data_IF_200473040235
#
_entry.id   IF_200473040235
#
_cell.length_a   1.000
_cell.length_b   1.000
_cell.length_c   1.000
_cell.angle_alpha   90.00
_cell.angle_beta   90.00
_cell.angle_gamma   90.00
#
_symmetry.space_group_name_H-M   'P 1'
#
loop_
_entity.id
_entity.type
_entity.pdbx_description
1 polymer ?
#
# COMPACT_ATOMS: atom_id res chain seq x y z
N UNK A 1 -0.49 5.33 -23.67
CA UNK A 1 -1.12 4.46 -23.00
C UNK A 1 0.18 3.77 -21.83
N UNK A 2 -0.58 4.16 -20.61
CA UNK A 2 0.10 3.51 -19.78
C UNK A 2 -0.82 2.30 -19.24
N UNK A 3 -0.37 1.08 -19.53
CA UNK A 3 -0.80 -0.66 -19.78
C UNK A 3 -0.41 -0.67 -18.10
N UNK A 4 -1.56 -0.87 -17.47
CA UNK A 4 -1.61 -1.02 -15.63
C UNK A 4 -1.53 -2.63 -15.49
N UNK A 5 -0.24 -3.14 -15.03
CA UNK A 5 0.33 -4.36 -14.83
C UNK A 5 -1.22 -5.21 -14.61
N UNK A 6 -1.37 -6.41 -14.98
CA UNK A 6 -2.29 -7.21 -14.54
C UNK A 6 -2.95 -7.18 -12.87
N UNK A 7 -2.11 -6.97 -12.04
CA UNK A 7 -2.30 -6.91 -10.69
C UNK A 7 -3.29 -6.13 -10.12
N UNK A 8 -3.28 -4.83 -11.00
CA UNK A 8 -3.92 -3.67 -10.69
C UNK A 8 -5.17 -3.81 -11.62
N UNK A 9 -5.60 -4.46 -12.86
CA UNK A 9 -7.01 -4.86 -13.60
C UNK A 9 -7.32 -6.37 -12.89
N UNK A 10 -6.77 -7.47 -11.86
CA UNK A 10 -7.36 -8.42 -11.45
C UNK A 10 -7.69 -8.03 -10.17
N UNK A 11 -6.76 -7.45 -9.43
CA UNK A 11 -6.93 -6.76 -7.85
C UNK A 11 -7.22 -5.52 -7.69
N UNK A 12 -8.38 -4.98 -8.42
CA UNK A 12 -8.06 -3.25 -8.32
C UNK A 12 -8.30 -3.06 -6.42
N UNK A 13 -7.39 -1.63 -6.47
CA UNK A 13 -8.05 -0.98 -5.38
C UNK A 13 -9.12 -0.87 -4.43
N UNK A 14 -9.39 -1.85 -3.65
CA UNK A 14 -10.84 -1.64 -3.07
C UNK A 14 -11.03 -1.58 -1.34
N UNK A 15 -12.10 -0.94 -1.09
CA UNK A 15 -12.48 -1.06 0.30
C UNK A 15 -13.43 -2.26 0.55
N UNK A 16 -13.88 -2.56 1.80
CA UNK A 16 -14.62 -3.67 2.51
C UNK A 16 -15.25 -3.35 3.73
N UNK A 17 -16.14 -3.48 3.83
CA UNK A 17 -16.68 -2.89 4.63
C UNK A 17 -17.20 -4.11 6.25
N UNK A 18 -16.57 -5.43 5.67
CA UNK A 18 -16.96 -6.76 6.60
C UNK A 18 -15.57 -7.52 6.12
N UNK A 19 -15.08 -7.54 7.02
CA UNK A 19 -13.77 -8.34 7.13
C UNK A 19 -13.41 -9.78 6.65
N UNK A 20 -14.82 -10.43 6.49
CA UNK A 20 -15.33 -11.60 5.98
C UNK A 20 -14.77 -11.58 4.35
N UNK A 21 -15.17 -10.15 3.94
CA UNK A 21 -14.84 -10.07 2.54
C UNK A 21 -13.70 -9.96 2.05
N UNK A 22 -12.90 -9.04 3.14
CA UNK A 22 -11.47 -8.80 3.04
C UNK A 22 -10.39 -10.04 2.98
N UNK A 23 -11.13 -11.20 3.99
CA UNK A 23 -10.31 -12.55 4.28
C UNK A 23 -10.73 -13.10 2.92
N UNK A 24 -12.14 -13.60 2.71
CA UNK A 24 -11.87 -13.64 1.13
C UNK A 24 -11.15 -13.07 -0.08
N UNK A 25 -11.46 -11.83 -0.15
CA UNK A 25 -10.36 -10.97 -1.06
C UNK A 25 -8.43 -11.17 -1.01
N UNK A 26 -8.51 -12.07 0.41
CA UNK A 26 -6.66 -11.69 0.84
C UNK A 26 -6.01 -12.81 0.33
N UNK A 27 -7.65 -14.16 0.34
CA UNK A 27 -7.39 -15.59 0.40
C UNK A 27 -7.37 -15.52 -1.67
N UNK A 28 -7.44 -14.93 -2.51
CA UNK A 28 -7.88 -15.27 -3.61
C UNK A 28 -6.53 -13.99 -4.04
N UNK A 29 -5.86 -13.31 -3.49
CA UNK A 29 -4.58 -12.67 -3.40
C UNK A 29 -3.30 -13.54 -3.14
N UNK A 30 -3.61 -14.34 -2.43
CA UNK A 30 -2.44 -15.38 -1.95
C UNK A 30 -2.30 -16.51 -2.75
N UNK A 31 -3.77 -17.17 -3.56
CA UNK A 31 -3.39 -18.11 -4.53
C UNK A 31 -3.33 -17.84 -5.52
N UNK A 32 -3.13 -16.50 -5.97
CA UNK A 32 -2.90 -15.77 -7.32
C UNK A 32 -1.34 -16.15 -7.26
N UNK A 33 -1.04 -16.62 -8.87
CA UNK A 33 0.67 -16.65 -9.22
C UNK A 33 1.33 -15.47 -9.34
N UNK A 34 0.54 -14.07 -9.63
CA UNK A 34 0.74 -13.02 -9.92
C UNK A 34 1.62 -12.07 -8.56
N UNK A 35 1.42 -12.46 -7.60
CA UNK A 35 1.52 -11.84 -6.23
C UNK A 35 2.75 -12.64 -5.74
N UNK A 36 3.47 -12.31 -4.59
CA UNK A 36 4.56 -12.51 -3.25
C UNK A 36 4.44 -12.48 -2.47
N UNK A 37 3.80 -13.03 -1.70
CA UNK A 37 4.10 -12.46 -0.07
C UNK A 37 5.15 -12.04 0.41
N UNK A 38 4.94 -10.43 0.84
CA UNK A 38 6.76 -10.05 1.34
C UNK A 38 6.62 -10.12 2.88
N UNK A 39 5.91 -9.70 3.78
CA UNK A 39 5.73 -9.96 4.90
C UNK A 39 4.82 -10.98 5.99
N UNK A 40 5.25 -12.03 6.83
CA UNK A 40 4.78 -12.46 8.01
C UNK A 40 3.91 -12.77 8.28
N UNK A 41 3.26 -11.35 8.34
CA UNK A 41 1.69 -10.89 8.83
C UNK A 41 0.76 -11.30 7.60
N UNK A 42 1.20 -11.66 6.86
CA UNK A 42 0.52 -11.70 5.50
C UNK A 42 -0.60 -10.74 4.42
N UNK A 43 -0.20 -9.11 5.12
CA UNK A 43 -0.65 -8.07 5.08
C UNK A 43 -0.03 -7.44 3.70
N UNK A 44 1.00 -7.97 3.05
CA UNK A 44 1.65 -7.03 2.06
C UNK A 44 1.90 -8.16 1.14
N UNK A 45 2.09 -7.59 0.03
CA UNK A 45 2.12 -8.86 -1.25
C UNK A 45 2.76 -7.47 -2.49
N UNK A 46 3.33 -8.22 -2.93
CA UNK A 46 4.45 -7.51 -4.29
C UNK A 46 3.93 -8.59 -5.26
N UNK A 47 3.81 -7.69 -6.38
CA UNK A 47 3.27 -8.26 -8.07
C UNK A 47 4.88 -8.99 -8.51
N UNK A 48 4.74 -10.18 -8.61
CA UNK A 48 5.83 -10.86 -9.19
C UNK A 48 6.40 -10.23 -11.13
N UNK A 49 5.25 -9.13 -11.79
CA UNK A 49 5.25 -8.70 -13.24
C UNK A 49 6.24 -7.28 -12.51
N UNK A 50 5.23 -6.36 -12.13
CA UNK A 50 6.20 -5.22 -12.04
C UNK A 50 6.79 -4.83 -10.80
N UNK A 51 6.65 -5.63 -9.91
CA UNK A 51 7.12 -5.19 -8.24
C UNK A 51 6.25 -3.89 -7.66
N UNK A 52 4.79 -4.27 -8.12
CA UNK A 52 4.02 -3.10 -7.82
C UNK A 52 3.96 -3.56 -5.85
N UNK A 53 3.98 -3.22 -4.97
CA UNK A 53 4.03 -3.39 -3.60
C UNK A 53 2.09 -3.27 -3.02
N UNK A 54 1.52 -4.18 -2.79
CA UNK A 54 0.37 -4.02 -1.96
C UNK A 54 -0.25 -4.37 -0.56
N UNK A 55 -0.91 -3.69 -0.02
CA UNK A 55 -0.75 -3.67 1.44
C UNK A 55 -2.30 -3.14 1.94
N UNK A 56 -2.44 -4.25 2.91
CA UNK A 56 -3.98 -4.63 3.81
C UNK A 56 -4.00 -3.08 4.94
N UNK A 57 -4.85 -2.29 4.85
CA UNK A 57 -4.81 -1.45 5.47
C UNK A 57 -6.37 -1.90 6.81
N UNK A 58 -5.96 -2.58 8.06
CA UNK A 58 -7.16 -2.98 8.96
C UNK A 58 -7.07 -2.01 10.17
N UNK A 59 -8.08 -1.39 9.98
CA UNK A 59 -8.08 -0.42 11.68
C UNK A 59 -8.93 -0.91 12.18
N UNK A 60 -8.97 -0.65 13.22
CA UNK A 60 -10.14 -1.57 14.17
C UNK A 60 -11.55 -1.41 13.84
N UNK A 61 -11.67 0.10 13.25
CA UNK A 61 -13.06 0.17 12.88
C UNK A 61 -13.22 0.03 11.30
N UNK A 62 -13.74 -0.78 10.50
CA UNK A 62 -14.05 -0.93 9.07
C UNK A 62 -14.33 0.89 8.39
N UNK A 63 -13.47 1.11 6.89
CA UNK A 63 -13.37 0.00 6.11
C UNK A 63 -11.90 -0.36 6.07
N UNK A 64 -11.84 -1.91 5.62
CA UNK A 64 -10.57 -2.49 5.31
C UNK A 64 -10.54 -1.88 3.93
N UNK A 65 -8.95 -1.61 4.12
CA UNK A 65 -8.31 -1.00 2.46
C UNK A 65 -7.28 -1.60 2.08
N UNK A 66 -7.81 -2.10 0.62
CA UNK A 66 -6.71 -3.05 -0.37
C UNK A 66 -6.41 -1.97 -1.50
N UNK A 67 -4.74 -1.53 -0.96
CA UNK A 67 -4.55 0.02 -2.11
C UNK A 67 -2.97 -0.56 -1.99
N UNK A 68 -2.69 -0.56 -3.14
CA UNK A 68 -1.25 -0.06 -3.98
C UNK A 68 -0.15 0.17 -3.51
N UNK A 69 0.47 0.12 -2.52
CA UNK A 69 1.30 0.60 -1.65
C UNK A 69 2.31 1.40 -2.72
N UNK A 70 2.38 2.72 -2.84
CA UNK A 70 3.19 3.32 -4.14
C UNK A 70 4.28 2.95 -4.76
N UNK A 71 4.77 2.93 -5.65
CA UNK A 71 6.15 2.86 -6.29
C UNK A 71 6.80 2.83 -4.79
N UNK A 72 8.03 1.76 -4.55
CA UNK A 72 8.58 1.41 -3.53
C UNK A 72 9.99 3.04 -3.80
N UNK A 73 9.64 3.67 -3.07
CA UNK A 73 10.50 5.07 -2.80
C UNK A 73 9.54 5.68 -1.76
N UNK A 74 10.34 6.29 -0.43
CA UNK A 74 11.40 6.09 0.12
C UNK A 74 11.21 5.16 1.41
N UNK A 75 12.06 4.44 2.16
CA UNK A 75 12.43 3.96 3.45
C UNK A 75 13.01 5.51 3.92
N UNK A 76 12.03 5.65 4.93
CA UNK A 76 12.71 7.11 5.49
C UNK A 76 12.57 6.17 6.67
N UNK A 77 13.61 5.81 7.10
CA UNK A 77 14.14 5.64 8.10
C UNK A 77 13.56 7.23 8.81
N UNK A 78 12.81 6.64 9.64
CA UNK A 78 12.86 8.06 10.85
C UNK A 78 13.26 7.48 11.77
N UNK A 79 14.52 7.53 11.92
CA UNK A 79 15.39 7.66 12.76
C UNK A 79 15.40 9.25 13.22
N UNK A 80 15.41 10.01 14.50
CA UNK A 80 15.89 10.87 15.08
C UNK A 80 15.13 12.55 14.21
N UNK A 81 14.56 12.90 15.16
CA UNK A 81 15.19 14.23 16.05
C UNK A 81 16.06 15.31 14.72
N UNK A 82 15.18 16.13 14.36
CA UNK A 82 15.50 17.59 13.90
C UNK A 82 14.70 18.18 13.88
N UNK A 83 14.48 19.54 14.93
CA UNK A 83 14.14 20.74 14.59
C UNK A 83 14.45 21.53 13.19
N UNK A 84 13.71 21.67 12.46
CA UNK A 84 13.52 22.91 11.67
C UNK A 84 12.77 23.66 11.24
N UNK A 85 12.39 24.41 12.37
CA UNK A 85 11.28 25.50 11.99
C UNK A 85 11.79 26.66 10.90
N UNK A 86 11.33 27.02 9.55
CA UNK A 86 11.70 27.39 8.75
C UNK A 86 11.41 28.80 9.24
N UNK A 87 12.39 29.48 9.16
CA UNK A 87 12.27 31.04 9.34
C UNK A 87 11.83 31.84 8.05
N UNK A 88 10.98 32.20 8.20
CA UNK A 88 9.93 33.09 7.87
C UNK A 88 10.84 34.40 7.49
N UNK A 89 11.55 34.86 6.48
CA UNK A 89 11.91 35.77 6.08
C UNK A 89 10.80 37.03 5.18
N UNK A 90 10.10 37.28 5.96
CA UNK A 90 9.17 38.34 5.57
C UNK A 90 9.88 39.58 4.98
N UNK A 91 10.37 39.58 3.92
CA UNK A 91 10.25 40.87 2.65
C UNK A 91 9.07 41.52 2.55
N UNK A 92 8.92 42.87 3.64
CA UNK A 92 7.69 43.82 3.38
C UNK A 92 8.64 44.89 2.44
N UNK A 93 7.94 44.94 1.18
CA UNK A 93 8.06 46.46 0.24
C UNK A 93 7.41 47.27 0.77
#
# INVERSE_FOLDING_TARGET
>A
MSVRCLCYSDFPPRDFLRLRDADEFSSRVRFSTNFLQLDKDGLRFGCRRCGQVWSWTMPEKPPFQWRPEGPALEMQEKDGDHDVQHILVKRRR
#
